data_IF_678373147774
#
_entry.id   IF_678373147774
#
_cell.length_a   1.000
_cell.length_b   1.000
_cell.length_c   1.000
_cell.angle_alpha   90.00
_cell.angle_beta   90.00
_cell.angle_gamma   90.00
#
_symmetry.space_group_name_H-M   'P 1'
#
loop_
_entity.id
_entity.type
_entity.pdbx_description
1 polymer ?
#
# COMPACT_ATOMS: atom_id res chain seq x y z
N UNK A 1 -5.74 30.18 -62.54
CA UNK A 1 -6.05 28.77 -62.02
C UNK A 1 -4.20 28.70 -61.76
N UNK A 2 -3.37 29.26 -62.09
CA UNK A 2 -1.81 29.07 -61.38
C UNK A 2 -1.38 29.37 -60.36
N UNK A 3 -1.79 30.27 -59.88
CA UNK A 3 -2.24 31.38 -57.94
C UNK A 3 -2.89 30.35 -57.61
N UNK A 4 -3.95 29.23 -57.50
CA UNK A 4 -4.72 29.12 -56.71
C UNK A 4 -4.39 27.79 -56.32
N UNK A 5 -3.49 27.34 -57.43
CA UNK A 5 -2.76 25.56 -57.15
C UNK A 5 -1.54 25.84 -56.08
N UNK A 6 -0.99 27.53 -56.32
CA UNK A 6 0.41 27.91 -55.09
C UNK A 6 -0.77 27.58 -53.66
N UNK A 7 -1.42 28.58 -53.61
CA UNK A 7 -2.25 28.48 -52.23
C UNK A 7 -2.23 27.31 -51.74
N UNK A 8 -2.87 26.54 -52.54
CA UNK A 8 -2.92 25.19 -51.92
C UNK A 8 -1.90 24.36 -51.74
N UNK A 9 -0.59 24.14 -52.35
CA UNK A 9 0.13 23.82 -52.16
C UNK A 9 1.33 24.48 -50.93
N UNK A 10 0.82 25.85 -50.70
CA UNK A 10 1.45 26.43 -49.66
C UNK A 10 0.78 25.87 -48.19
N UNK A 11 -0.42 25.94 -47.96
CA UNK A 11 -1.26 25.17 -46.63
C UNK A 11 -1.14 23.77 -46.55
N UNK A 12 -0.87 22.95 -47.67
CA UNK A 12 0.06 21.60 -47.23
C UNK A 12 1.23 21.36 -46.07
N UNK A 13 1.83 21.99 -46.24
CA UNK A 13 3.43 22.38 -45.75
C UNK A 13 3.33 22.82 -44.21
N UNK A 14 1.83 23.43 -44.05
CA UNK A 14 1.80 23.74 -42.59
C UNK A 14 0.97 22.81 -42.00
N UNK A 15 0.93 21.66 -41.60
CA UNK A 15 0.45 20.55 -40.73
C UNK A 15 1.02 20.64 -39.91
N UNK A 16 0.42 21.26 -38.43
CA UNK A 16 1.09 21.06 -37.26
C UNK A 16 2.05 19.65 -37.39
N UNK A 17 2.82 19.09 -36.83
CA UNK A 17 3.59 17.87 -36.34
C UNK A 17 2.56 17.65 -34.67
N UNK A 18 1.24 17.02 -34.64
CA UNK A 18 1.07 16.79 -33.25
C UNK A 18 1.83 15.73 -32.86
N UNK A 19 3.09 16.20 -31.61
CA UNK A 19 3.96 15.19 -30.91
C UNK A 19 2.66 15.25 -30.03
N UNK A 20 2.64 13.82 -29.71
CA UNK A 20 1.68 13.65 -28.66
C UNK A 20 2.90 14.23 -27.53
N UNK A 21 2.08 14.93 -26.58
CA UNK A 21 3.00 15.67 -25.61
C UNK A 21 3.28 14.87 -24.24
N UNK A 22 3.94 14.70 -23.54
CA UNK A 22 4.49 13.91 -22.29
C UNK A 22 3.58 14.55 -21.32
N UNK A 23 3.21 13.65 -20.94
CA UNK A 23 2.23 14.10 -19.49
C UNK A 23 3.00 13.12 -18.19
N UNK A 24 3.16 13.80 -17.38
CA UNK A 24 4.07 13.38 -16.10
C UNK A 24 3.28 14.59 -15.17
N UNK A 25 2.52 13.37 -14.09
CA UNK A 25 1.77 14.27 -13.00
C UNK A 25 1.90 13.79 -12.00
N UNK A 26 1.51 14.44 -10.85
CA UNK A 26 1.35 13.56 -9.64
C UNK A 26 -0.45 13.78 -9.04
N UNK A 27 -0.78 12.81 -8.27
CA UNK A 27 -2.46 12.53 -8.29
C UNK A 27 -2.11 12.34 -6.56
N UNK A 28 -2.61 12.18 -5.47
CA UNK A 28 -3.35 12.34 -4.72
C UNK A 28 -4.70 11.69 -4.19
N UNK A 29 -4.83 10.41 -3.17
CA UNK A 29 -6.00 10.16 -3.05
C UNK A 29 -7.28 11.08 -2.39
N UNK A 30 -6.14 12.11 -1.62
CA UNK A 30 -7.37 12.78 -0.94
C UNK A 30 -6.95 14.41 -1.33
N UNK A 31 -7.43 15.63 -0.86
CA UNK A 31 -7.04 16.63 -0.83
C UNK A 31 -6.78 17.39 0.76
N UNK A 32 -7.91 16.61 1.08
CA UNK A 32 -8.04 16.97 2.49
C UNK A 32 -7.89 15.62 3.71
N UNK A 33 -6.97 15.54 4.39
CA UNK A 33 -7.07 14.07 5.68
C UNK A 33 -7.12 14.28 6.89
N UNK A 34 -7.36 13.23 7.90
CA UNK A 34 -7.00 13.52 8.87
C UNK A 34 -5.53 13.11 9.00
N UNK A 35 -4.77 13.65 10.30
CA UNK A 35 -3.46 13.24 11.08
C UNK A 35 -3.95 11.42 10.78
N UNK A 36 -4.71 10.74 11.40
CA UNK A 36 -4.95 9.46 11.43
C UNK A 36 -4.68 8.50 10.48
N UNK A 37 -4.95 9.46 9.18
CA UNK A 37 -5.19 8.69 7.96
C UNK A 37 -3.72 8.80 7.30
N UNK A 38 -4.14 8.11 5.94
CA UNK A 38 -2.90 7.58 5.01
C UNK A 38 -3.24 8.51 3.46
N UNK A 39 -1.86 9.01 3.13
CA UNK A 39 -2.03 9.49 1.73
C UNK A 39 -1.60 8.85 1.01
N UNK A 40 -2.06 8.38 -0.34
CA UNK A 40 -1.55 7.74 -1.44
C UNK A 40 -1.17 9.14 -2.17
N UNK A 41 -0.08 8.78 -2.89
CA UNK A 41 0.72 9.57 -4.00
C UNK A 41 0.88 8.81 -4.69
N UNK A 42 0.74 8.78 -6.13
CA UNK A 42 1.01 8.58 -7.56
C UNK A 42 1.52 9.42 -8.35
N UNK A 43 2.80 9.19 -9.10
CA UNK A 43 3.01 9.55 -10.30
C UNK A 43 2.84 8.76 -11.13
N UNK A 44 2.50 9.38 -12.42
CA UNK A 44 2.36 8.44 -13.44
C UNK A 44 2.21 9.58 -14.54
N UNK A 45 3.15 8.37 -15.53
CA UNK A 45 3.38 9.35 -17.09
C UNK A 45 2.78 8.42 -18.72
N UNK A 46 2.59 8.73 -19.41
CA UNK A 46 2.21 8.54 -20.35
C UNK A 46 3.64 7.81 -21.24
N UNK A 47 4.68 8.16 -20.97
CA UNK A 47 5.54 7.24 -21.73
C UNK A 47 6.44 6.85 -20.70
N UNK A 48 7.36 5.96 -21.48
CA UNK A 48 8.36 5.23 -20.68
C UNK A 48 9.52 6.02 -20.45
N UNK A 49 10.20 6.23 -19.13
CA UNK A 49 11.02 7.34 -18.57
C UNK A 49 11.95 6.56 -17.57
N UNK A 50 13.15 7.23 -17.42
CA UNK A 50 14.66 6.46 -16.55
C UNK A 50 14.63 7.87 -15.42
N UNK A 51 15.37 7.55 -14.13
CA UNK A 51 15.73 8.21 -13.64
C UNK A 51 15.11 9.37 -12.69
N UNK A 52 13.48 8.13 -12.27
CA UNK A 52 12.47 9.12 -11.33
C UNK A 52 13.20 9.25 -10.13
N UNK A 53 12.71 10.47 -9.77
CA UNK A 53 13.21 11.05 -8.57
C UNK A 53 11.99 11.90 -8.27
N UNK A 54 11.67 11.08 -6.65
CA UNK A 54 10.79 11.40 -5.99
C UNK A 54 10.73 12.69 -4.96
N UNK A 55 9.88 13.95 -4.91
CA UNK A 55 10.16 14.92 -3.89
C UNK A 55 10.81 14.11 -2.85
N UNK A 56 11.01 15.24 -2.01
CA UNK A 56 10.98 15.40 -0.39
C UNK A 56 9.56 15.73 0.11
N UNK A 57 9.26 14.65 0.95
CA UNK A 57 7.68 14.27 1.37
C UNK A 57 7.51 15.11 2.50
N UNK A 58 7.65 16.67 2.91
CA UNK A 58 8.01 17.23 4.18
C UNK A 58 6.89 17.53 4.84
N UNK A 59 6.78 17.11 6.15
CA UNK A 59 5.22 16.74 6.68
C UNK A 59 4.96 15.62 6.69
N UNK A 60 5.68 14.06 6.23
CA UNK A 60 5.00 13.48 5.86
C UNK A 60 6.23 12.42 6.20
N UNK A 61 6.22 10.83 6.83
CA UNK A 61 6.97 10.07 7.03
C UNK A 61 5.84 8.95 5.51
N UNK A 62 7.05 8.96 4.81
CA UNK A 62 7.19 7.08 3.74
C UNK A 62 6.38 6.44 4.37
N UNK A 63 5.55 5.61 4.49
CA UNK A 63 5.12 4.09 5.00
C UNK A 63 5.48 2.99 4.04
N UNK A 64 5.04 3.20 2.61
CA UNK A 64 5.63 2.03 1.70
C UNK A 64 5.45 3.06 0.59
N UNK A 65 6.26 2.13 -0.20
CA UNK A 65 6.90 2.85 -1.91
C UNK A 65 8.47 2.95 -2.24
N UNK A 66 8.72 3.09 -3.48
CA UNK A 66 7.74 3.27 -4.59
C UNK A 66 6.97 1.86 -4.65
N UNK A 67 6.26 1.68 -5.23
CA UNK A 67 5.33 0.81 -5.85
C UNK A 67 5.22 1.18 -7.18
N UNK A 68 6.09 0.17 -8.51
CA UNK A 68 6.17 0.78 -9.98
C UNK A 68 4.87 -0.17 -10.46
N UNK A 69 4.02 0.48 -11.30
CA UNK A 69 2.97 -0.22 -12.77
C UNK A 69 3.42 0.55 -13.76
N UNK A 70 3.65 -0.77 -14.61
CA UNK A 70 3.79 -0.32 -16.25
C UNK A 70 2.60 -1.10 -17.26
N UNK A 71 1.44 -0.51 -17.63
CA UNK A 71 0.77 -0.86 -18.56
C UNK A 71 0.60 -0.24 -20.04
N UNK A 72 0.46 -1.67 -20.56
CA UNK A 72 0.52 -1.31 -22.15
C UNK A 72 -1.22 -1.72 -22.38
N UNK A 73 -1.72 -0.95 -22.99
CA UNK A 73 -3.25 -1.65 -23.58
C UNK A 73 -3.16 -0.92 -25.18
N UNK A 74 -3.70 -1.76 -25.53
CA UNK A 74 -4.23 -1.54 -26.76
C UNK A 74 -6.06 -1.86 -26.97
N UNK A 75 -6.65 -0.53 -27.42
CA UNK A 75 -8.03 -0.75 -27.67
C UNK A 75 -8.35 0.42 -28.94
N UNK A 76 -9.13 -0.32 -30.37
CA UNK A 76 -9.52 0.29 -30.84
C UNK A 76 -8.43 0.08 -32.15
N UNK A 77 -7.28 0.02 -32.17
CA UNK A 77 -5.87 0.30 -32.80
C UNK A 77 -5.40 1.27 -31.92
N UNK A 78 -5.27 1.93 -31.15
CA UNK A 78 -4.71 3.09 -30.48
C UNK A 78 -3.97 2.30 -29.15
N UNK A 79 -2.88 2.34 -29.40
CA UNK A 79 -1.87 2.32 -28.16
C UNK A 79 -1.91 2.77 -26.95
N UNK A 80 -2.03 2.76 -25.59
CA UNK A 80 -1.54 3.35 -24.48
C UNK A 80 -1.04 3.20 -23.62
N UNK A 81 0.10 3.40 -23.09
CA UNK A 81 1.03 3.63 -22.31
C UNK A 81 1.06 3.81 -21.33
N UNK A 82 1.21 3.77 -19.63
CA UNK A 82 1.29 4.05 -18.76
C UNK A 82 2.07 3.62 -17.89
N UNK A 83 2.78 4.38 -17.07
CA UNK A 83 4.11 4.20 -16.12
C UNK A 83 3.72 4.92 -14.39
N UNK A 84 3.77 3.76 -13.51
CA UNK A 84 3.38 4.87 -12.51
C UNK A 84 4.06 4.15 -11.13
N UNK A 85 4.56 5.36 -10.39
CA UNK A 85 5.31 5.31 -9.35
C UNK A 85 4.12 5.82 -8.01
N UNK A 86 4.08 5.19 -7.07
CA UNK A 86 2.50 4.80 -6.20
C UNK A 86 3.48 4.91 -4.78
N UNK A 87 3.40 6.08 -3.72
CA UNK A 87 3.85 5.99 -2.32
C UNK A 87 1.83 6.18 -1.62
N UNK A 88 2.83 5.63 -0.29
CA UNK A 88 2.10 5.31 1.21
C UNK A 88 2.35 6.22 1.80
N UNK A 89 2.09 7.52 2.57
CA UNK A 89 2.42 8.71 3.34
C UNK A 89 1.69 8.64 4.52
N UNK A 90 1.95 8.82 5.70
CA UNK A 90 1.54 9.28 7.03
C UNK A 90 2.07 11.08 7.18
N UNK A 91 0.66 11.24 7.53
CA UNK A 91 0.92 12.66 7.79
C UNK A 91 1.78 13.09 9.46
N UNK A 92 2.58 13.75 9.82
CA UNK A 92 3.74 14.04 10.75
C UNK A 92 2.67 15.54 11.79
N UNK A 93 2.38 16.28 11.07
CA UNK A 93 2.12 17.07 11.49
C UNK A 93 0.28 17.69 10.92
N UNK A 94 -0.40 18.34 11.52
CA UNK A 94 -2.09 19.11 11.14
C UNK A 94 -1.21 20.14 10.37
N UNK A 95 -2.13 21.03 9.27
CA UNK A 95 -1.96 22.14 8.63
C UNK A 95 -2.02 21.74 6.71
N UNK A 96 -1.72 22.94 6.66
CA UNK A 96 -1.21 22.64 5.35
C UNK A 96 -0.08 22.49 4.64
N UNK A 97 -0.01 21.04 3.70
CA UNK A 97 1.47 20.63 3.53
C UNK A 97 1.40 20.46 1.67
N UNK A 98 2.08 20.58 0.88
CA UNK A 98 2.41 20.28 -0.15
C UNK A 98 3.34 18.99 -0.64
N UNK A 99 2.79 18.51 -1.45
CA UNK A 99 3.48 17.00 -1.87
C UNK A 99 4.21 18.11 -3.10
N UNK A 100 5.86 17.80 -3.05
CA UNK A 100 6.68 19.01 -4.44
C UNK A 100 7.08 17.78 -5.66
N UNK A 101 7.54 18.78 -6.19
CA UNK A 101 7.55 18.15 -7.75
C UNK A 101 8.78 16.92 -7.79
N UNK A 102 8.09 15.91 -8.40
CA UNK A 102 8.95 14.67 -8.75
C UNK A 102 9.43 14.95 -9.89
N UNK A 103 10.68 14.71 -10.47
CA UNK A 103 10.95 14.50 -11.32
C UNK A 103 11.30 13.21 -12.78
N UNK A 104 11.26 13.04 -13.82
CA UNK A 104 12.09 11.77 -14.44
C UNK A 104 12.26 12.49 -15.91
N UNK A 105 13.47 11.61 -16.36
CA UNK A 105 14.15 11.64 -17.58
C UNK A 105 13.30 10.83 -18.86
N UNK A 106 12.63 11.31 -19.82
CA UNK A 106 11.95 10.85 -20.89
C UNK A 106 12.87 11.30 -22.42
N UNK A 107 13.27 10.49 -23.27
CA UNK A 107 13.57 10.77 -24.01
C UNK A 107 14.88 12.10 -24.03
N UNK A 108 15.95 11.91 -23.15
CA UNK A 108 16.94 12.62 -22.95
C UNK A 108 16.27 14.25 -22.46
N UNK A 109 15.40 14.70 -21.66
CA UNK A 109 14.68 15.69 -21.16
C UNK A 109 14.28 15.21 -19.93
N UNK A 110 14.53 16.68 -18.95
CA UNK A 110 14.09 16.14 -17.98
C UNK A 110 12.38 16.82 -17.50
N UNK A 111 11.45 16.05 -17.13
CA UNK A 111 10.09 16.13 -16.71
C UNK A 111 9.80 16.52 -15.60
N UNK A 112 8.83 17.54 -14.82
CA UNK A 112 8.82 17.69 -13.67
C UNK A 112 6.87 17.41 -13.26
N UNK A 113 6.87 17.34 -12.54
CA UNK A 113 5.27 17.35 -11.96
C UNK A 113 5.08 18.92 -11.44
N UNK A 114 3.31 19.00 -11.40
CA UNK A 114 2.65 20.19 -10.71
C UNK A 114 3.21 19.94 -9.51
N UNK A 115 3.46 20.54 -7.98
CA UNK A 115 3.39 20.49 -6.71
C UNK A 115 1.72 20.78 -6.30
N UNK A 116 1.43 19.67 -5.53
CA UNK A 116 -0.39 18.70 -4.80
C UNK A 116 0.04 19.56 -3.52
N UNK A 117 -1.18 20.56 -3.39
CA UNK A 117 -1.65 21.61 -1.57
C UNK A 117 -2.54 19.85 -1.41
N UNK A 118 -2.03 19.81 -0.08
CA UNK A 118 -3.16 18.80 0.45
C UNK A 118 -3.03 19.58 2.40
N UNK A 119 -4.35 19.27 2.81
CA UNK A 119 -4.70 19.66 4.17
C UNK A 119 -4.69 18.57 4.61
N UNK A 120 -3.89 18.59 5.90
CA UNK A 120 -4.03 17.92 7.43
C UNK A 120 -4.78 18.41 8.17
N UNK A 121 -5.96 17.89 8.71
CA UNK A 121 -7.02 17.91 10.12
C UNK A 121 -6.85 17.22 10.90
N UNK A 122 -7.51 17.47 12.05
CA UNK A 122 -7.44 16.86 13.12
C UNK A 122 -7.61 15.44 12.49
N UNK A 123 -7.64 14.19 13.60
CA UNK A 123 -8.00 12.95 13.55
C UNK A 123 -9.51 12.99 13.47
N UNK A 124 -9.87 11.98 11.70
CA UNK A 124 -11.06 11.42 11.66
C UNK A 124 -11.66 10.61 12.63
N UNK A 125 -12.65 11.14 13.71
CA UNK A 125 -13.31 10.26 14.44
C UNK A 125 -13.94 8.84 13.35
N UNK A 126 -13.95 7.79 13.78
CA UNK A 126 -14.49 7.03 13.11
C UNK A 126 -15.96 7.05 13.44
N UNK A 127 -16.68 7.28 12.50
CA UNK A 127 -18.38 7.45 12.99
C UNK A 127 -18.90 5.99 13.53
N UNK A 128 -19.40 6.22 15.25
CA UNK A 128 -19.57 4.96 16.10
C UNK A 128 -21.10 4.50 15.06
N UNK A 129 -21.27 4.86 14.23
CA UNK A 129 -22.65 3.92 13.11
C UNK A 129 -22.59 2.78 12.41
N UNK A 130 -23.55 1.92 13.05
CA UNK A 130 -23.01 0.71 12.87
C UNK A 130 -23.57 0.09 11.47
N UNK A 131 -24.09 1.11 10.71
CA UNK A 131 -24.14 1.26 9.05
C UNK A 131 -23.51 2.01 8.74
N UNK A 132 -22.30 2.43 8.27
CA UNK A 132 -21.64 3.38 8.55
C UNK A 132 -19.95 2.26 7.72
N UNK A 133 -20.36 1.92 6.20
CA UNK A 133 -19.40 1.14 5.94
C UNK A 133 -17.76 0.89 6.46
N UNK A 134 -17.21 2.54 7.01
CA UNK A 134 -15.69 2.68 7.37
C UNK A 134 -16.12 1.71 8.70
N UNK A 135 -16.82 2.17 9.56
CA UNK A 135 -17.45 1.71 10.99
C UNK A 135 -16.92 0.09 10.57
N UNK A 136 -18.28 -0.65 9.93
CA UNK A 136 -17.94 -1.90 9.83
C UNK A 136 -16.97 -2.63 9.39
N UNK A 137 -15.95 -1.74 8.61
CA UNK A 137 -14.58 -2.33 8.37
C UNK A 137 -13.86 -2.40 9.73
N UNK A 138 -13.94 -0.98 10.55
CA UNK A 138 -12.83 -1.01 11.45
C UNK A 138 -13.10 -1.88 12.81
N UNK A 139 -14.40 -2.53 12.90
CA UNK A 139 -14.82 -3.25 14.00
C UNK A 139 -14.75 -4.70 13.06
N UNK A 140 -14.91 -5.15 11.80
CA UNK A 140 -14.76 -6.19 11.13
C UNK A 140 -13.33 -6.69 10.25
N UNK A 141 -12.42 -5.84 10.49
CA UNK A 141 -10.50 -6.20 9.88
C UNK A 141 -9.72 -6.12 11.09
N UNK A 142 -8.98 -7.24 11.15
CA UNK A 142 -7.83 -7.06 11.75
C UNK A 142 -6.67 -7.81 11.21
N UNK A 143 -5.31 -7.05 11.45
CA UNK A 143 -3.88 -7.95 11.20
C UNK A 143 -3.38 -8.24 12.31
N UNK A 144 -2.91 -9.02 13.17
CA UNK A 144 -2.21 -9.67 13.94
C UNK A 144 -0.83 -10.52 13.74
N UNK A 145 -0.01 -10.07 14.26
CA UNK A 145 1.52 -11.33 14.08
C UNK A 145 1.18 -12.05 15.48
N UNK A 146 1.03 -13.35 15.13
CA UNK A 146 0.98 -14.51 15.95
C UNK A 146 2.37 -14.86 16.16
N UNK A 147 2.67 -15.23 17.23
CA UNK A 147 4.11 -15.67 17.51
C UNK A 147 4.23 -17.17 18.46
N UNK A 148 4.88 -18.06 17.65
CA UNK A 148 4.75 -19.68 18.95
C UNK A 148 5.08 -19.41 19.51
N UNK A 149 6.09 -19.05 20.29
CA UNK A 149 6.78 -18.22 21.39
C UNK A 149 6.99 -16.82 21.89
N UNK A 150 6.81 -16.47 22.85
CA UNK A 150 7.40 -14.87 23.42
C UNK A 150 8.84 -14.75 23.78
N UNK A 151 9.34 -16.10 24.56
CA UNK A 151 10.73 -16.19 25.12
C UNK A 151 11.11 -17.58 24.39
N UNK A 152 12.83 -17.04 24.09
CA UNK A 152 13.53 -18.36 23.32
C UNK A 152 15.10 -18.28 23.90
N UNK A 153 15.38 -19.04 23.61
CA UNK A 153 17.29 -18.96 23.66
C UNK A 153 17.65 -18.60 21.83
N UNK A 154 19.09 -17.87 21.83
CA UNK A 154 19.50 -17.73 20.41
C UNK A 154 19.68 -19.06 19.91
N UNK A 155 19.33 -19.02 18.60
CA UNK A 155 19.37 -19.66 17.66
C UNK A 155 17.91 -20.69 17.93
N UNK A 156 17.56 -20.50 18.73
CA UNK A 156 15.96 -21.57 19.15
C UNK A 156 15.36 -20.46 17.82
N UNK A 157 14.38 -21.45 17.15
CA UNK A 157 13.54 -21.20 16.17
C UNK A 157 12.01 -20.56 16.94
N UNK A 158 11.48 -19.26 16.25
CA UNK A 158 10.34 -18.95 16.28
C UNK A 158 9.13 -19.15 15.03
N UNK A 159 8.24 -19.37 14.93
CA UNK A 159 7.06 -19.15 14.17
C UNK A 159 6.68 -17.86 14.09
N UNK A 160 6.83 -16.82 12.94
CA UNK A 160 5.54 -16.02 12.96
C UNK A 160 4.58 -16.23 11.71
N UNK A 161 3.35 -15.59 12.08
CA UNK A 161 2.07 -15.75 11.56
C UNK A 161 1.28 -14.45 11.52
N UNK A 162 1.35 -13.59 10.29
CA UNK A 162 0.63 -12.88 9.94
C UNK A 162 -0.96 -13.27 9.61
N UNK A 163 -1.51 -13.24 10.61
CA UNK A 163 -2.94 -13.56 10.37
C UNK A 163 -3.75 -12.55 9.98
N UNK A 164 -4.81 -12.58 9.01
CA UNK A 164 -5.78 -11.49 8.62
C UNK A 164 -6.96 -12.09 8.73
N UNK A 165 -7.85 -11.27 9.89
CA UNK A 165 -9.13 -12.01 10.52
C UNK A 165 -10.06 -10.85 9.51
N UNK A 166 -10.96 -11.39 9.32
CA UNK A 166 -12.50 -10.54 8.76
C UNK A 166 -13.49 -11.41 9.06
N UNK A 167 -14.48 -10.31 9.21
CA UNK A 167 -15.84 -10.72 9.82
C UNK A 167 -16.74 -11.15 8.73
N UNK A 168 -17.84 -12.01 8.75
CA UNK A 168 -18.22 -12.76 7.55
C UNK A 168 -19.32 -11.74 6.55
N UNK A 169 -19.28 -10.40 7.77
CA UNK A 169 -20.19 -9.31 7.14
C UNK A 169 -19.56 -8.66 6.32
N UNK A 170 -18.58 -9.03 5.74
CA UNK A 170 -17.38 -8.33 5.01
C UNK A 170 -16.59 -9.05 4.28
N UNK A 171 -16.40 -9.06 2.95
CA UNK A 171 -15.66 -10.18 1.98
C UNK A 171 -14.14 -9.28 1.23
N UNK A 172 -12.79 -9.38 1.63
CA UNK A 172 -11.85 -8.95 1.28
C UNK A 172 -11.64 -9.53 -0.26
N UNK A 173 -12.02 -8.17 -1.04
CA UNK A 173 -11.81 -8.30 -3.08
C UNK A 173 -10.37 -8.32 -3.45
N UNK A 174 -9.37 -7.64 -2.77
CA UNK A 174 -8.11 -7.58 -3.28
C UNK A 174 -7.50 -7.18 -1.69
N UNK A 175 -6.05 -7.66 -1.60
CA UNK A 175 -5.00 -7.24 -0.54
C UNK A 175 -3.67 -7.76 -0.90
N UNK A 176 -3.39 -5.80 -0.99
CA UNK A 176 -1.66 -5.59 -1.45
C UNK A 176 -0.87 -5.82 -0.21
N UNK A 177 0.04 -6.46 -0.24
CA UNK A 177 0.98 -5.85 0.33
C UNK A 177 2.03 -4.41 0.70
N UNK A 178 1.79 -3.45 1.69
CA UNK A 178 2.50 -2.44 1.61
C UNK A 178 4.13 -1.92 2.20
N UNK A 179 4.12 -2.85 3.05
CA UNK A 179 5.32 -2.92 3.99
C UNK A 179 5.24 -3.91 4.80
N UNK A 180 6.48 -4.60 4.02
CA UNK A 180 6.74 -6.29 4.17
C UNK A 180 7.89 -6.13 5.35
N UNK A 181 7.96 -6.96 6.42
CA UNK A 181 8.44 -6.78 7.94
C UNK A 181 9.76 -7.14 7.30
N UNK A 182 10.74 -6.68 7.72
CA UNK A 182 12.15 -7.08 7.86
C UNK A 182 12.69 -7.68 9.14
N UNK A 183 13.55 -8.55 9.28
CA UNK A 183 13.84 -9.66 10.24
C UNK A 183 15.90 -8.97 10.97
N UNK A 184 15.82 -7.61 10.66
CA UNK A 184 17.55 -7.19 10.85
C UNK A 184 18.53 -8.34 12.10
N UNK A 185 17.65 -8.90 12.91
CA UNK A 185 18.08 -9.34 14.20
C UNK A 185 17.85 -11.08 13.82
N UNK A 186 17.55 -11.36 13.00
CA UNK A 186 17.42 -12.74 12.79
C UNK A 186 17.80 -13.67 11.42
N UNK A 187 18.18 -14.80 11.46
CA UNK A 187 18.04 -15.74 10.48
C UNK A 187 16.88 -15.61 9.84
N UNK A 188 16.38 -15.56 8.77
CA UNK A 188 14.40 -15.82 8.40
C UNK A 188 14.42 -17.17 7.12
N UNK A 189 13.25 -17.41 7.44
CA UNK A 189 12.97 -18.33 6.39
C UNK A 189 11.73 -18.38 5.84
N UNK A 190 11.13 -17.89 5.04
CA UNK A 190 9.64 -17.86 4.86
C UNK A 190 9.01 -19.49 4.40
N UNK A 191 8.11 -19.43 4.69
CA UNK A 191 6.90 -21.00 4.47
C UNK A 191 5.67 -20.55 3.70
N UNK A 192 5.80 -21.15 2.67
CA UNK A 192 4.73 -20.74 1.58
C UNK A 192 3.68 -20.98 2.08
N UNK A 193 2.43 -20.17 1.89
CA UNK A 193 1.30 -20.01 2.83
C UNK A 193 0.17 -20.41 1.60
N UNK A 194 -0.81 -21.68 1.71
CA UNK A 194 -1.81 -21.31 1.18
C UNK A 194 -2.56 -20.28 0.35
N UNK A 195 -2.93 -19.61 2.12
CA UNK A 195 -3.74 -18.49 1.58
C UNK A 195 -5.19 -19.00 2.08
N UNK A 196 -5.26 -20.26 2.75
CA UNK A 196 -6.45 -20.66 2.50
C UNK A 196 -7.71 -19.89 3.51
N UNK A 197 -8.87 -20.01 3.40
CA UNK A 197 -9.94 -19.25 4.61
C UNK A 197 -10.07 -20.72 5.54
N UNK A 198 -9.73 -20.06 6.86
CA UNK A 198 -10.15 -20.80 8.08
C UNK A 198 -10.79 -19.97 9.20
N UNK A 199 -11.43 -20.56 10.24
CA UNK A 199 -12.09 -19.98 11.13
C UNK A 199 -11.15 -20.31 12.73
N UNK A 200 -11.34 -18.99 13.67
CA UNK A 200 -10.44 -18.95 14.74
C UNK A 200 -11.61 -17.80 15.82
N UNK A 201 -11.59 -18.26 17.03
CA UNK A 201 -11.78 -16.99 17.39
C UNK A 201 -10.64 -16.01 18.28
N UNK A 202 -11.21 -14.59 18.11
CA UNK A 202 -10.19 -13.92 18.44
C UNK A 202 -10.82 -12.21 18.93
N UNK A 203 -10.56 -11.92 20.14
CA UNK A 203 -11.10 -11.38 21.14
C UNK A 203 -12.29 -11.83 21.52
N UNK A 204 -12.83 -13.16 21.53
CA UNK A 204 -13.97 -13.36 21.68
C UNK A 204 -15.24 -13.56 20.57
N UNK A 205 -14.58 -13.32 19.86
CA UNK A 205 -15.79 -13.76 18.36
C UNK A 205 -14.98 -14.14 17.25
N UNK A 206 -15.92 -15.33 16.41
CA UNK A 206 -15.56 -16.13 15.51
C UNK A 206 -15.30 -15.27 14.40
N UNK A 207 -14.44 -15.01 13.89
CA UNK A 207 -14.07 -14.31 12.66
C UNK A 207 -13.34 -15.27 11.52
N UNK A 208 -13.21 -15.77 10.06
CA UNK A 208 -12.47 -15.85 9.15
C UNK A 208 -11.05 -15.27 9.01
N UNK A 209 -10.24 -16.01 8.80
CA UNK A 209 -9.02 -15.90 8.80
C UNK A 209 -8.05 -16.44 7.85
N UNK A 210 -6.70 -15.45 7.22
CA UNK A 210 -6.29 -16.10 6.13
C UNK A 210 -4.40 -16.10 6.71
N UNK A 211 -3.55 -17.19 6.67
CA UNK A 211 -2.56 -16.82 6.97
C UNK A 211 -1.72 -16.28 5.70
N UNK A 212 -1.84 -14.65 5.90
CA UNK A 212 -1.40 -13.79 4.77
C UNK A 212 0.42 -13.99 4.91
N UNK A 213 1.32 -14.19 5.91
CA UNK A 213 2.53 -14.98 5.65
C UNK A 213 2.89 -15.32 6.91
N UNK A 214 4.25 -16.55 6.66
CA UNK A 214 4.35 -17.38 7.84
C UNK A 214 5.94 -17.74 7.34
N UNK A 215 7.00 -17.01 8.39
CA UNK A 215 8.30 -16.90 8.66
C UNK A 215 8.54 -17.44 9.98
N UNK A 216 9.63 -18.38 9.89
CA UNK A 216 10.72 -19.04 10.89
C UNK A 216 11.53 -18.36 11.13
N UNK A 217 12.05 -17.67 12.21
CA UNK A 217 12.69 -16.51 12.56
C UNK A 217 13.70 -17.46 13.85
N UNK A 218 15.15 -17.26 13.41
CA UNK A 218 16.27 -17.73 14.05
C UNK A 218 17.16 -16.43 15.23
N UNK A 219 16.72 -16.25 16.08
CA UNK A 219 17.28 -15.25 16.64
C UNK A 219 18.88 -14.97 16.90
N UNK A 220 19.60 -14.15 16.23
CA UNK A 220 21.18 -14.16 16.31
C UNK A 220 21.76 -13.49 17.40
N UNK A 221 20.71 -12.80 18.57
CA UNK A 221 21.97 -12.15 19.62
C UNK A 221 20.69 -12.24 20.90
N UNK A 222 21.27 -12.43 22.08
CA UNK A 222 19.70 -12.48 23.19
C UNK A 222 19.71 -10.65 23.14
N UNK A 223 18.71 -10.34 24.06
CA UNK A 223 18.05 -9.55 24.22
C UNK A 223 16.01 -9.08 24.03
N UNK A 224 15.55 -7.85 24.03
CA UNK A 224 14.62 -8.35 23.63
C UNK A 224 14.41 -7.37 22.32
N UNK A 225 14.18 -8.10 21.31
CA UNK A 225 13.93 -7.98 20.03
C UNK A 225 12.66 -7.56 19.17
N UNK A 226 12.74 -6.27 18.28
CA UNK A 226 11.43 -6.22 17.84
C UNK A 226 10.81 -7.34 16.40
N UNK A 227 9.83 -7.81 16.43
CA UNK A 227 9.57 -8.08 15.30
C UNK A 227 8.81 -7.20 14.63
N UNK A 228 9.16 -6.69 13.51
CA UNK A 228 8.74 -5.81 12.35
C UNK A 228 7.17 -5.71 12.05
N UNK A 229 6.00 -4.81 11.98
CA UNK A 229 5.14 -4.92 11.66
C UNK A 229 4.68 -5.31 10.19
N UNK A 230 4.04 -5.88 9.69
CA UNK A 230 3.46 -6.25 8.17
C UNK A 230 2.04 -4.85 8.15
N UNK A 231 2.20 -4.74 6.89
CA UNK A 231 0.84 -3.34 6.74
C UNK A 231 0.32 -4.03 5.05
N UNK A 232 -1.00 -3.96 5.07
CA UNK A 232 -1.53 -4.43 4.03
C UNK A 232 -2.68 -3.31 3.74
N UNK A 233 -2.61 -3.19 2.26
CA UNK A 233 -3.87 -2.28 1.62
C UNK A 233 -5.10 -3.70 1.40
N UNK A 234 -6.35 -3.45 1.96
CA UNK A 234 -7.22 -4.44 1.83
C UNK A 234 -8.51 -3.93 1.40
N UNK A 235 -9.20 -3.96 -0.12
CA UNK A 235 -10.51 -3.75 -0.60
C UNK A 235 -11.73 -4.52 -0.11
N UNK A 236 -12.65 -4.11 0.75
CA UNK A 236 -13.63 -4.93 0.75
C UNK A 236 -14.97 -4.46 0.21
N UNK A 237 -15.42 -5.39 -0.04
CA UNK A 237 -16.70 -5.30 0.05
C UNK A 237 -17.51 -5.39 1.00
N UNK A 238 -18.60 -4.65 1.36
CA UNK A 238 -19.27 -3.81 2.47
C UNK A 238 -20.78 -4.13 2.33
N UNK A 239 -21.55 -4.47 3.10
CA UNK A 239 -22.83 -4.59 2.72
C UNK A 239 -23.73 -3.23 2.79
N UNK A 240 -24.67 -2.90 2.24
CA UNK A 240 -24.97 -1.09 2.47
C UNK A 240 -25.88 -1.49 2.69
N UNK A 241 -27.16 -0.73 3.56
CA UNK A 241 -28.28 -0.96 3.58
C UNK A 241 -29.53 -0.74 2.78
N UNK A 242 -28.99 -1.24 1.59
CA UNK A 242 -29.59 -0.55 0.15
C UNK A 242 -29.81 -2.10 0.11
N UNK A 243 -30.88 -2.45 -1.33
CA UNK A 243 -31.03 -3.62 -2.15
C UNK A 243 -31.25 -3.40 -3.10
N UNK A 244 -31.32 -3.93 -3.96
CA UNK A 244 -31.05 -4.00 -5.60
C UNK A 244 -32.70 -3.87 -5.99
N UNK A 245 -33.49 -3.67 -7.47
CA UNK A 245 -34.85 -4.17 -7.52
C UNK A 245 -35.38 -5.43 -7.59
N UNK A 246 -34.04 -6.18 -7.77
CA UNK A 246 -34.18 -7.89 -7.37
C UNK A 246 -34.01 -8.33 -6.00
N UNK A 247 -34.42 -7.13 -4.66
CA UNK A 247 -33.83 -7.52 -3.21
C UNK A 247 -32.95 -8.21 -2.81
N UNK A 248 -32.00 -8.14 -3.72
CA UNK A 248 -30.01 -8.50 -3.43
C UNK A 248 -29.70 -7.22 -2.60
N UNK A 249 -28.67 -7.99 -1.51
CA UNK A 249 -27.80 -6.76 -0.85
C UNK A 249 -26.62 -6.20 -1.59
N UNK A 250 -26.78 -4.85 -1.93
CA UNK A 250 -26.20 -4.03 -2.41
C UNK A 250 -24.71 -3.99 -1.39
N UNK A 251 -23.93 -4.05 -1.81
CA UNK A 251 -22.35 -4.19 -1.81
C UNK A 251 -21.71 -2.26 -2.28
N UNK A 252 -21.09 -1.75 -0.91
CA UNK A 252 -19.95 -0.76 -1.08
C UNK A 252 -18.62 -1.27 -1.23
N UNK A 253 -17.81 -0.31 -2.07
CA UNK A 253 -16.32 -1.18 -2.35
C UNK A 253 -15.67 -0.06 -0.87
N UNK A 254 -14.97 -0.54 0.28
CA UNK A 254 -14.07 0.35 0.71
C UNK A 254 -12.51 -0.44 0.73
N UNK A 255 -11.59 0.45 0.90
CA UNK A 255 -10.29 0.45 0.58
C UNK A 255 -9.54 0.48 2.42
N UNK A 256 -9.06 -0.12 3.04
CA UNK A 256 -8.76 -0.06 4.31
C UNK A 256 -6.92 -0.38 4.40
N UNK A 257 -5.89 0.60 4.89
CA UNK A 257 -4.58 0.26 5.38
C UNK A 257 -4.99 -0.35 6.74
N UNK A 258 -4.04 -1.58 6.79
CA UNK A 258 -4.44 -2.66 8.08
C UNK A 258 -2.82 -2.44 8.66
N UNK A 259 -2.47 -2.55 9.00
CA UNK A 259 -0.95 -2.63 10.09
C UNK A 259 -1.04 -3.66 11.08
N UNK A 260 -0.13 -4.47 10.89
CA UNK A 260 -0.12 -5.76 12.48
C UNK A 260 0.37 -4.60 13.66
N UNK A 261 0.22 -5.27 14.60
CA UNK A 261 0.33 -4.44 16.20
C UNK A 261 1.89 -4.81 16.15
N UNK A 262 2.89 -3.71 16.88
CA UNK A 262 4.27 -4.35 17.09
C UNK A 262 4.57 -5.38 18.40
N UNK A 263 5.42 -6.17 18.08
CA UNK A 263 5.72 -7.70 18.62
C UNK A 263 7.10 -7.56 19.45
N UNK A 264 7.57 -8.24 20.58
CA UNK A 264 8.60 -8.11 20.92
C UNK A 264 8.96 -9.61 21.35
N UNK A 265 10.11 -9.97 20.87
CA UNK A 265 10.59 -11.22 21.24
C UNK A 265 11.85 -11.57 22.55
N UNK A 266 11.81 -12.27 23.54
CA UNK A 266 12.72 -12.13 24.70
C UNK A 266 14.09 -12.97 24.07
N UNK A 267 14.89 -13.18 23.85
CA UNK A 267 15.78 -13.90 23.96
C UNK A 267 16.84 -13.96 24.90
N UNK A 268 16.95 -15.17 25.29
CA UNK A 268 17.86 -15.46 26.12
C UNK A 268 19.51 -15.75 25.89
N UNK A 269 20.56 -15.56 26.21
CA UNK A 269 22.00 -16.01 26.17
C UNK A 269 21.71 -17.66 26.50
N UNK A 270 22.69 -18.31 25.80
CA UNK A 270 22.78 -19.62 26.59
C UNK A 270 23.06 -20.03 27.84
N UNK A 271 22.44 -20.77 28.33
CA UNK A 271 22.74 -21.47 29.72
C UNK A 271 24.31 -21.79 29.66
N UNK A 272 24.69 -21.12 31.26
CA UNK A 272 25.86 -21.61 31.33
C UNK A 272 26.53 -22.58 32.12
N UNK A 273 25.82 -23.51 32.12
CA UNK A 273 25.41 -24.87 32.78
C UNK A 273 25.30 -25.84 31.42
N UNK A 274 26.72 -26.86 31.43
CA UNK A 274 26.51 -27.51 30.81
C UNK A 274 27.78 -27.57 29.54
N UNK A 275 28.45 -25.75 29.96
CA UNK A 275 29.60 -25.29 28.75
C UNK A 275 30.55 -26.35 29.30
N UNK A 276 31.27 -27.45 28.22
CA UNK A 276 32.65 -28.24 27.98
C UNK A 276 33.39 -26.82 29.06
N UNK A 277 34.52 -27.37 29.83
CA UNK A 277 35.40 -27.13 30.44
C UNK A 277 36.46 -27.18 29.79
N UNK A 278 36.97 -25.99 29.03
CA UNK A 278 38.41 -26.49 28.13
C UNK A 278 39.60 -26.54 28.99
#
# INVERSE_FOLDING_TARGET
MRQLLICCFLTLVLSPVAFAQVDFKAQISKSQLGINERLRVEFSMNKDGDNFAPPFFDGFRVVAGPSQSVSNMYVNGKRSFSKSYTYLLTPLKKGKNVIGQASIEIDGEIYKTTPVPVEITAAVEIPKNPNDPNYIVSESLHLVAALSKSKVYINEPITVVYKLYFDSKVRPSDVNPIDMPEYNDFWSQDIPSRRTIEREMYKGKLYNYVAWQQTVLYPQRAGKLPIAPLSLDVQLDVPTNRRDFFGNQVYTQVSRTITAGKRTLTVLPFPDEGKPTN
#
